data_IF_658366808648
#
_entry.id   IF_658366808648
#
_cell.length_a   1.000
_cell.length_b   1.000
_cell.length_c   1.000
_cell.angle_alpha   90.00
_cell.angle_beta   90.00
_cell.angle_gamma   90.00
#
_symmetry.space_group_name_H-M   'P 1'
#
loop_
_entity.id
_entity.type
_entity.pdbx_description
1 polymer ?
#
# COMPACT_ATOMS: atom_id res chain seq x y z
N UNK A 1 -23.15 17.18 -13.02
CA UNK A 1 -22.19 18.54 -13.05
C UNK A 1 -21.50 17.77 -11.86
N UNK A 2 -20.22 17.44 -11.94
CA UNK A 2 -19.32 16.93 -11.43
C UNK A 2 -18.47 17.75 -10.82
N UNK A 3 -18.84 18.43 -9.07
CA UNK A 3 -17.86 19.26 -8.71
C UNK A 3 -16.80 18.89 -7.42
N UNK A 4 -15.75 18.67 -8.81
CA UNK A 4 -14.80 18.30 -7.99
C UNK A 4 -14.38 19.57 -7.07
N UNK A 5 -14.28 18.96 -6.04
CA UNK A 5 -13.67 19.26 -4.64
C UNK A 5 -12.66 20.30 -4.93
N UNK A 6 -12.90 21.41 -4.96
CA UNK A 6 -11.28 22.35 -5.11
C UNK A 6 -11.08 22.25 -3.43
N UNK A 7 -9.49 22.12 -3.68
CA UNK A 7 -8.57 22.17 -2.32
C UNK A 7 -8.61 23.55 -1.67
N UNK A 8 -9.42 23.51 -0.56
CA UNK A 8 -9.38 24.87 0.48
C UNK A 8 -8.16 25.24 0.86
N UNK A 9 -7.26 24.53 0.87
CA UNK A 9 -5.69 24.72 1.68
C UNK A 9 -4.63 24.22 0.89
N UNK A 10 -3.87 24.94 0.50
CA UNK A 10 -2.54 24.41 -0.33
C UNK A 10 -1.88 23.24 0.53
N UNK A 11 -1.54 22.21 -1.08
CA UNK A 11 -0.65 21.04 -0.05
C UNK A 11 0.39 21.16 0.61
N UNK A 12 0.57 20.68 1.99
CA UNK A 12 1.52 20.87 2.66
C UNK A 12 2.72 19.89 1.92
N UNK A 13 4.10 19.82 1.42
CA UNK A 13 5.14 18.74 1.45
C UNK A 13 5.02 18.25 3.19
N UNK A 14 5.00 17.19 3.04
CA UNK A 14 5.55 16.18 4.11
C UNK A 14 6.36 15.07 4.00
N UNK A 15 7.24 15.07 4.75
CA UNK A 15 8.62 13.57 4.54
C UNK A 15 7.31 12.41 4.34
N UNK A 16 7.75 11.21 4.06
CA UNK A 16 7.38 10.30 4.41
C UNK A 16 7.27 9.38 5.69
N UNK A 17 6.13 9.62 6.33
CA UNK A 17 6.37 8.71 7.70
C UNK A 17 7.05 7.05 7.63
N UNK A 18 8.11 6.58 8.66
CA UNK A 18 9.21 5.52 8.81
C UNK A 18 8.11 4.46 9.66
N UNK A 19 7.40 3.31 9.30
CA UNK A 19 6.83 2.63 10.80
C UNK A 19 7.83 1.78 10.94
N UNK A 20 8.23 1.78 12.14
CA UNK A 20 9.25 0.54 13.14
C UNK A 20 8.49 0.18 14.42
N UNK A 21 8.19 -1.44 14.09
CA UNK A 21 6.99 -2.21 14.44
C UNK A 21 8.58 -2.16 16.17
N UNK A 22 8.15 -2.01 17.69
CA UNK A 22 8.65 -2.30 18.46
C UNK A 22 8.29 -3.31 19.47
N UNK A 23 7.04 -4.12 18.75
CA UNK A 23 6.53 -5.28 19.48
C UNK A 23 6.09 -6.25 18.19
N UNK A 24 6.36 -7.06 18.11
CA UNK A 24 5.58 -7.89 17.10
C UNK A 24 4.15 -7.98 17.18
N UNK A 25 3.63 -8.04 15.55
CA UNK A 25 2.18 -7.74 15.39
C UNK A 25 1.62 -6.27 15.78
N UNK A 26 2.75 -5.41 15.54
CA UNK A 26 1.69 -4.02 15.25
C UNK A 26 1.96 -3.08 14.05
N UNK A 27 2.72 -3.84 13.09
CA UNK A 27 3.01 -3.29 11.94
C UNK A 27 2.58 -4.41 10.69
N UNK A 28 1.72 -4.34 10.06
CA UNK A 28 1.63 -5.20 8.57
C UNK A 28 1.34 -4.13 7.51
N UNK A 29 2.17 -5.32 6.56
CA UNK A 29 2.26 -4.33 5.17
C UNK A 29 1.36 -6.06 4.23
N UNK A 30 0.59 -5.58 3.63
CA UNK A 30 0.25 -6.05 2.35
C UNK A 30 0.47 -5.38 0.99
N UNK A 31 1.12 -6.56 0.22
CA UNK A 31 1.20 -6.80 -0.94
C UNK A 31 0.25 -7.42 -1.67
N UNK A 32 -0.10 -6.37 -2.74
CA UNK A 32 -1.20 -7.08 -3.43
C UNK A 32 -0.80 -6.97 -5.68
N UNK A 33 0.21 -7.74 -6.32
CA UNK A 33 0.48 -7.54 -7.28
C UNK A 33 -0.41 -8.91 -8.85
N UNK A 34 -0.17 -8.60 -9.63
CA UNK A 34 -0.92 -9.14 -10.46
C UNK A 34 0.26 -9.79 -10.85
N UNK A 35 0.84 -10.94 -11.53
CA UNK A 35 1.90 -11.73 -11.77
C UNK A 35 0.87 -11.92 -13.50
N UNK A 36 2.13 -12.29 -13.98
CA UNK A 36 1.69 -11.91 -15.40
C UNK A 36 2.06 -13.59 -15.79
N UNK A 37 0.88 -14.02 -16.61
CA UNK A 37 0.72 -15.83 -16.97
C UNK A 37 1.75 -15.87 -18.62
N UNK A 38 1.42 -17.09 -18.60
CA UNK A 38 1.82 -17.28 -20.32
C UNK A 38 0.68 -17.35 -21.23
N UNK A 39 -0.63 -17.21 -20.70
CA UNK A 39 -1.99 -17.16 -21.59
C UNK A 39 -2.72 -15.59 -21.36
N UNK A 40 -2.86 -15.30 -22.46
CA UNK A 40 -3.29 -13.70 -22.88
C UNK A 40 -4.58 -13.28 -21.92
N UNK A 41 -4.91 -12.79 -21.73
CA UNK A 41 -6.22 -12.16 -20.78
C UNK A 41 -6.14 -13.38 -19.12
N UNK A 42 -5.17 -14.19 -19.08
CA UNK A 42 -5.41 -15.18 -17.22
C UNK A 42 -4.20 -13.74 -16.49
N UNK A 43 -4.63 -13.28 -15.21
CA UNK A 43 -3.68 -12.70 -14.42
C UNK A 43 -3.81 -13.64 -12.93
N UNK A 44 -2.45 -13.99 -12.22
CA UNK A 44 -2.77 -14.17 -11.26
C UNK A 44 -2.90 -12.89 -10.31
N UNK A 45 -3.78 -12.88 -9.24
CA UNK A 45 -3.62 -12.02 -8.24
C UNK A 45 -2.68 -12.75 -6.80
N UNK A 46 -1.62 -12.57 -6.27
CA UNK A 46 -0.82 -12.63 -5.75
C UNK A 46 -1.20 -11.58 -4.02
N UNK A 47 -1.14 -12.45 -3.64
CA UNK A 47 -1.29 -11.62 -2.36
C UNK A 47 -0.38 -11.70 -1.09
N UNK A 48 0.76 -11.14 -0.81
CA UNK A 48 1.25 -11.35 0.34
C UNK A 48 1.21 -10.68 1.17
N UNK A 49 0.80 -11.16 2.66
CA UNK A 49 0.91 -10.58 4.24
C UNK A 49 2.36 -10.94 4.84
N UNK A 50 2.73 -9.32 4.86
CA UNK A 50 4.02 -9.63 6.00
C UNK A 50 3.90 -8.85 6.97
N UNK A 51 4.12 -9.70 7.88
CA UNK A 51 4.67 -9.30 9.65
C UNK A 51 5.88 -8.91 9.71
N UNK A 52 5.53 -7.92 10.52
CA UNK A 52 7.25 -7.17 11.17
C UNK A 52 7.49 -7.90 12.54
N UNK A 53 8.58 -8.67 12.41
CA UNK A 53 8.93 -8.99 13.44
C UNK A 53 9.81 -8.27 14.08
N UNK A 54 10.37 -8.19 15.53
CA UNK A 54 10.91 -7.26 16.12
C UNK A 54 12.12 -7.86 16.40
N UNK A 55 13.15 -6.99 16.08
CA UNK A 55 14.35 -7.79 16.39
C UNK A 55 15.24 -8.05 17.42
#
# INVERSE_FOLDING_TARGET
MNTHRAKTKEPVKREPPTHISTAPNQVWTLDITWLRTMIKGEHFKLYLELICLVE
#
